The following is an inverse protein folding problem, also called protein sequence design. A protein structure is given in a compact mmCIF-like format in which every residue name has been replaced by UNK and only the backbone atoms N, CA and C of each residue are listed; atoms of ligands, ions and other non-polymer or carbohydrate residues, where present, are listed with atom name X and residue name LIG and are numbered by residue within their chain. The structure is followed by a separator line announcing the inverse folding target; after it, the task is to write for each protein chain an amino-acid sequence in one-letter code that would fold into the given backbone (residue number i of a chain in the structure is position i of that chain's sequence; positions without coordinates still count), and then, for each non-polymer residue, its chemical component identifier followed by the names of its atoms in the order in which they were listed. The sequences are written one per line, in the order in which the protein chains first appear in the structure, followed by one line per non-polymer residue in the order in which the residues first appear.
data_IF_477560168797
#
_entry.id   IF_477560168797
#
_cell.length_a   1.000
_cell.length_b   1.000
_cell.length_c   1.000
_cell.angle_alpha   90.00
_cell.angle_beta   90.00
_cell.angle_gamma   90.00
#
_symmetry.space_group_name_H-M   'P 1'
#
loop_
_entity.id
_entity.type
_entity.pdbx_description
1 polymer ?
#
# COMPACT_ATOMS: atom_id res chain seq x y z
N UNK A 1 -20.15 -40.77 8.64
CA UNK A 1 -19.67 -40.69 7.51
C UNK A 1 -19.03 -39.09 7.33
N UNK A 2 -20.07 -38.50 7.43
CA UNK A 2 -19.84 -36.89 7.77
C UNK A 2 -18.77 -36.11 8.69
N UNK A 3 -19.61 -36.48 10.54
CA UNK A 3 -18.75 -35.87 11.16
C UNK A 3 -17.40 -37.13 11.07
N UNK A 4 -17.08 -37.74 10.88
CA UNK A 4 -15.59 -38.36 10.33
C UNK A 4 -14.45 -37.53 9.35
N UNK A 5 -15.29 -37.13 8.28
CA UNK A 5 -15.09 -35.99 7.51
C UNK A 5 -14.59 -34.99 7.93
N UNK A 6 -15.06 -34.35 8.52
CA UNK A 6 -15.44 -33.23 9.38
C UNK A 6 -13.92 -33.12 10.38
N UNK A 7 -13.92 -34.70 11.37
CA UNK A 7 -12.72 -34.63 11.88
C UNK A 7 -11.56 -34.77 11.29
N UNK A 8 -11.32 -35.17 10.01
CA UNK A 8 -10.28 -35.37 9.11
C UNK A 8 -9.82 -33.81 8.21
N UNK A 9 -10.89 -32.86 8.20
CA UNK A 9 -10.53 -31.51 7.88
C UNK A 9 -9.70 -30.87 9.01
N UNK A 10 -9.94 -30.67 9.92
CA UNK A 10 -9.35 -29.87 10.64
C UNK A 10 -7.87 -29.99 11.11
N UNK A 11 -7.06 -28.83 10.69
CA UNK A 11 -5.75 -29.23 10.69
C UNK A 11 -5.11 -29.77 12.10
N UNK A 12 -4.67 -30.81 11.92
CA UNK A 12 -3.69 -31.03 13.15
C UNK A 12 -4.09 -31.76 14.12
N UNK A 13 -5.72 -32.03 14.04
CA UNK A 13 -6.07 -32.89 15.13
C UNK A 13 -6.12 -33.94 15.22
N UNK A 14 -6.23 -34.92 14.09
CA UNK A 14 -5.85 -36.40 13.66
C UNK A 14 -4.12 -36.16 13.69
N UNK A 15 -3.35 -35.75 13.59
CA UNK A 15 -2.23 -35.87 13.69
C UNK A 15 -1.70 -36.16 15.01
N UNK A 16 -2.43 -35.28 15.87
CA UNK A 16 -2.21 -34.72 17.44
C UNK A 16 -2.67 -35.66 18.07
N UNK A 17 -4.00 -35.96 17.48
CA UNK A 17 -4.40 -37.72 18.44
C UNK A 17 -3.76 -38.72 18.10
N UNK A 18 -3.02 -39.14 17.10
CA UNK A 18 -2.49 -40.34 16.65
C UNK A 18 -0.90 -40.76 17.92
N UNK A 19 -0.53 -39.41 17.83
CA UNK A 19 0.78 -39.51 18.41
C UNK A 19 0.56 -39.29 20.06
N UNK A 20 -0.65 -38.80 20.24
CA UNK A 20 -0.96 -38.75 21.77
C UNK A 20 -1.15 -40.23 22.54
N UNK A 21 -2.33 -40.99 21.50
CA UNK A 21 -2.14 -42.03 21.72
C UNK A 21 -1.71 -43.14 21.37
N UNK A 22 -0.36 -43.23 20.80
CA UNK A 22 0.99 -44.04 20.51
C UNK A 22 1.94 -43.93 21.90
N UNK A 23 2.18 -42.55 22.31
CA UNK A 23 2.86 -41.59 23.44
C UNK A 23 2.38 -42.78 24.61
N UNK A 24 0.74 -42.91 24.59
CA UNK A 24 0.26 -43.29 25.82
C UNK A 24 -0.78 -44.96 26.23
N UNK A 25 -0.31 -45.61 25.09
CA UNK A 25 -0.41 -47.02 24.80
C UNK A 25 0.50 -47.72 24.68
N UNK A 26 0.50 -48.65 25.12
CA UNK A 26 1.38 -49.89 25.65
C UNK A 26 1.48 -50.59 24.02
N UNK A 27 2.32 -50.68 23.45
CA UNK A 27 2.57 -51.15 21.69
C UNK A 27 3.47 -51.70 21.58
N UNK A 28 3.78 -52.94 20.70
CA UNK A 28 5.14 -53.56 19.82
C UNK A 28 5.91 -52.19 18.62
N UNK A 29 4.33 -51.60 18.45
CA UNK A 29 4.76 -51.41 17.29
C UNK A 29 5.63 -49.66 17.06
N UNK A 30 6.23 -49.83 16.23
CA UNK A 30 7.11 -48.27 16.29
C UNK A 30 6.26 -47.18 15.94
N UNK A 31 6.52 -45.75 15.96
CA UNK A 31 5.83 -44.68 15.57
C UNK A 31 5.39 -44.91 14.22
N UNK A 32 6.37 -45.07 13.01
CA UNK A 32 5.92 -45.27 11.80
C UNK A 32 4.79 -46.28 11.42
N UNK A 33 5.30 -47.86 12.15
CA UNK A 33 4.18 -48.34 12.15
C UNK A 33 2.51 -48.11 12.55
N UNK A 34 2.35 -47.94 13.60
CA UNK A 34 1.57 -47.08 14.21
C UNK A 34 0.52 -46.13 13.51
N UNK A 35 1.82 -45.40 12.68
CA UNK A 35 0.32 -44.59 11.66
C UNK A 35 0.26 -45.03 10.38
N UNK A 36 0.97 -45.73 9.86
CA UNK A 36 0.57 -46.78 8.89
C UNK A 36 -0.95 -47.43 9.10
N UNK A 37 -0.45 -47.76 10.37
CA UNK A 37 -2.18 -48.86 10.97
C UNK A 37 -3.07 -48.26 10.60
N UNK A 38 -2.86 -46.55 11.34
CA UNK A 38 -3.95 -45.88 11.66
C UNK A 38 -4.40 -44.91 10.40
N UNK A 39 -3.67 -44.78 9.42
CA UNK A 39 -4.22 -44.62 8.37
C UNK A 39 -5.11 -45.58 7.44
N UNK A 40 -4.41 -46.47 7.03
CA UNK A 40 -5.16 -47.86 6.66
C UNK A 40 -6.78 -48.06 7.26
N UNK A 41 -6.75 -48.30 8.74
CA UNK A 41 -7.87 -48.27 9.28
C UNK A 41 -8.62 -47.08 8.70
N UNK A 42 -8.28 -45.77 8.98
CA UNK A 42 -9.21 -44.73 8.62
C UNK A 42 -9.76 -44.59 7.02
N UNK A 43 -8.56 -44.76 6.17
CA UNK A 43 -8.90 -45.11 4.56
C UNK A 43 -10.26 -46.17 4.46
N UNK A 44 -10.26 -47.56 4.97
CA UNK A 44 -10.69 -48.44 4.79
C UNK A 44 -12.13 -48.27 5.53
N UNK A 45 -12.19 -47.74 7.05
CA UNK A 45 -13.53 -47.21 7.40
C UNK A 45 -14.05 -46.31 6.74
N UNK A 46 -13.42 -45.48 6.28
CA UNK A 46 -14.42 -44.17 5.31
C UNK A 46 -14.94 -44.88 3.81
N UNK A 47 -13.99 -45.99 3.09
CA UNK A 47 -14.16 -47.11 2.27
C UNK A 47 -15.79 -47.88 2.26
N UNK A 48 -15.80 -48.17 3.50
CA UNK A 48 -16.96 -49.26 4.40
C UNK A 48 -18.17 -47.27 4.56
N UNK A 49 -18.14 -47.06 5.34
CA UNK A 49 -19.35 -45.83 5.08
C UNK A 49 -19.27 -45.15 3.85
N UNK A 50 -18.64 -45.52 2.50
CA UNK A 50 -19.42 -45.22 1.11
C UNK A 50 -19.88 -46.22 0.81
N UNK A 51 -19.59 -47.45 0.84
CA UNK A 51 -19.69 -48.73 0.20
C UNK A 51 -21.75 -48.80 0.84
N UNK A 52 -21.46 -48.88 2.46
CA UNK A 52 -22.69 -48.55 2.95
C UNK A 52 -23.93 -47.35 2.34
N UNK A 53 -23.01 -46.52 2.09
CA UNK A 53 -23.98 -45.79 1.20
C UNK A 53 -24.63 -45.87 -0.46
N UNK A 54 -23.59 -46.66 -0.68
CA UNK A 54 -23.95 -46.52 -2.19
C UNK A 54 -24.97 -48.05 -2.14
N UNK A 55 -24.90 -48.67 -0.62
CA UNK A 55 -25.65 -50.03 -1.07
C UNK A 55 -27.21 -49.39 -1.01
N UNK A 56 -27.22 -48.73 0.48
CA UNK A 56 -28.51 -47.94 0.89
C UNK A 56 -28.92 -47.12 -0.35
N UNK A 57 -28.64 -46.58 -0.72
CA UNK A 57 -28.86 -45.42 -2.12
C UNK A 57 -27.92 -45.80 -3.44
N UNK A 58 -28.85 -47.10 -3.87
CA UNK A 58 -28.38 -47.39 -5.83
C UNK A 58 -28.58 -46.63 -6.45
N UNK A 59 -27.26 -46.23 -7.15
CA UNK A 59 -27.69 -45.51 -8.61
C UNK A 59 -27.63 -46.12 -9.37
N UNK A 60 -29.11 -46.16 -10.51
CA UNK A 60 -29.35 -46.70 -11.57
C UNK A 60 -27.91 -46.65 -12.66
N UNK A 61 -27.51 -47.64 -12.49
CA UNK A 61 -25.93 -48.01 -13.25
C UNK A 61 -25.56 -47.84 -14.36
N UNK A 62 -26.71 -47.85 -15.40
CA UNK A 62 -26.92 -47.42 -16.99
C UNK A 62 -27.63 -45.42 -16.94
N UNK A 63 -27.94 -45.26 -15.96
CA UNK A 63 -28.78 -43.98 -16.23
C UNK A 63 -28.28 -42.63 -16.44
N UNK A 64 -28.30 -41.65 -17.14
CA UNK A 64 -27.46 -40.23 -17.28
C UNK A 64 -27.67 -39.74 -15.97
N UNK A 65 -26.79 -39.25 -15.53
CA UNK A 65 -26.64 -38.22 -13.96
C UNK A 65 -27.55 -37.20 -14.59
N UNK A 66 -28.12 -37.06 -13.22
CA UNK A 66 -29.34 -35.54 -13.25
C UNK A 66 -28.78 -34.36 -13.82
N UNK A 67 -28.92 -33.80 -14.72
CA UNK A 67 -28.24 -32.70 -15.27
C UNK A 67 -28.07 -31.38 -14.52
N UNK A 68 -28.97 -30.86 -13.00
CA UNK A 68 -29.10 -30.41 -12.20
C UNK A 68 -28.05 -30.37 -11.24
N UNK A 69 -27.52 -31.46 -10.83
CA UNK A 69 -26.62 -32.21 -9.82
C UNK A 69 -25.17 -31.95 -10.58
N UNK A 70 -25.45 -32.18 -12.47
CA UNK A 70 -24.08 -31.53 -12.76
C UNK A 70 -23.57 -30.40 -12.44
N UNK A 71 -24.78 -29.55 -12.86
CA UNK A 71 -24.85 -27.90 -12.77
C UNK A 71 -24.29 -26.92 -11.42
N UNK A 72 -25.19 -28.23 -10.26
CA UNK A 72 -25.17 -27.82 -9.08
C UNK A 72 -23.94 -27.73 -8.11
N UNK A 73 -22.90 -29.06 -8.59
CA UNK A 73 -21.32 -29.53 -8.27
C UNK A 73 -20.52 -28.50 -9.21
N UNK A 74 -20.87 -28.73 -10.29
CA UNK A 74 -19.32 -27.74 -11.37
C UNK A 74 -19.83 -26.41 -11.00
N UNK A 75 -21.27 -25.64 -11.21
CA UNK A 75 -20.98 -24.86 -10.86
C UNK A 75 -20.60 -23.87 -9.50
N UNK A 76 -20.47 -24.82 -8.48
CA UNK A 76 -20.23 -24.57 -6.91
C UNK A 76 -18.88 -24.73 -7.12
N UNK A 77 -18.08 -25.31 -7.60
CA UNK A 77 -16.92 -25.53 -7.62
C UNK A 77 -15.90 -24.38 -8.49
N UNK A 78 -16.64 -24.06 -9.66
CA UNK A 78 -16.00 -23.22 -10.61
C UNK A 78 -16.33 -21.38 -9.82
N UNK A 79 -17.60 -21.20 -9.26
CA UNK A 79 -17.69 -20.05 -8.11
C UNK A 79 -16.65 -20.14 -7.57
N UNK A 80 -16.28 -20.81 -6.34
CA UNK A 80 -15.22 -21.37 -5.81
C UNK A 80 -13.88 -20.96 -5.98
N UNK A 81 -13.26 -21.70 -7.19
CA UNK A 81 -12.26 -20.84 -7.95
C UNK A 81 -12.52 -19.72 -8.24
N UNK A 82 -13.19 -18.99 -8.88
CA UNK A 82 -13.34 -17.64 -9.06
C UNK A 82 -13.23 -16.67 -7.91
N UNK A 83 -13.78 -16.95 -6.84
CA UNK A 83 -13.72 -16.32 -5.41
C UNK A 83 -12.32 -16.61 -4.55
N UNK A 84 -11.98 -17.70 -4.98
CA UNK A 84 -10.17 -17.54 -4.54
C UNK A 84 -9.33 -16.71 -5.41
N UNK A 85 -9.28 -16.60 -6.95
CA UNK A 85 -8.64 -15.48 -7.67
C UNK A 85 -9.16 -14.04 -7.71
N UNK A 86 -10.71 -13.44 -7.22
CA UNK A 86 -10.65 -12.65 -6.57
C UNK A 86 -11.09 -11.73 -5.72
N UNK A 87 -11.38 -12.80 -4.83
CA UNK A 87 -11.62 -11.96 -2.98
C UNK A 87 -10.70 -11.10 -2.54
N UNK A 88 -9.37 -11.61 -2.96
CA UNK A 88 -8.27 -10.95 -2.50
C UNK A 88 -7.92 -10.00 -3.29
N UNK A 89 -8.08 -9.61 -4.38
CA UNK A 89 -8.04 -8.65 -5.54
C UNK A 89 -9.29 -7.37 -5.12
N UNK A 90 -10.81 -7.97 -4.62
CA UNK A 90 -11.47 -6.77 -4.03
C UNK A 90 -11.15 -6.61 -2.69
N UNK A 91 -10.30 -7.37 -1.95
CA UNK A 91 -10.37 -6.76 -0.43
C UNK A 91 -9.01 -6.05 -0.52
N UNK A 92 -8.07 -5.89 -1.80
CA UNK A 92 -7.27 -4.52 -1.74
C UNK A 92 -7.66 -3.44 -2.34
N UNK A 93 -8.69 -3.52 -3.19
CA UNK A 93 -8.93 -2.31 -3.83
C UNK A 93 -9.56 -1.43 -2.68
N UNK A 94 -10.68 -2.27 -1.57
CA UNK A 94 -11.13 -1.64 -0.56
C UNK A 94 -10.49 -1.13 0.50
N UNK A 95 -9.34 -1.94 0.71
CA UNK A 95 -8.05 -1.08 1.62
C UNK A 95 -7.70 0.02 1.21
N UNK A 96 -6.93 0.37 0.11
CA UNK A 96 -6.40 1.15 -0.06
C UNK A 96 -7.46 2.66 -0.49
N UNK A 97 -8.88 2.25 0.19
CA UNK A 97 -9.68 3.52 0.08
C UNK A 97 -10.04 4.09 1.49
N UNK A 98 -9.31 3.68 2.35
CA UNK A 98 -9.13 4.30 3.82
C UNK A 98 -8.18 5.38 3.95
N UNK A 99 -7.71 5.96 3.49
CA UNK A 99 -6.89 7.23 3.16
C UNK A 99 -7.66 8.15 4.33
N UNK A 100 -6.41 8.40 5.64
CA UNK A 100 -7.19 9.46 6.83
C UNK A 100 -6.84 10.86 6.31
N UNK A 101 -6.91 11.89 6.46
CA UNK A 101 -6.75 13.35 6.47
C UNK A 101 -5.52 14.12 7.66
N UNK A 102 -4.51 14.44 7.17
CA UNK A 102 -3.94 15.24 8.29
C UNK A 102 -3.01 16.21 7.18
N UNK A 103 -3.79 17.12 8.13
CA UNK A 103 -3.29 18.66 6.72
C UNK A 103 -1.70 18.93 7.58
N UNK A 104 -0.91 19.79 7.03
CA UNK A 104 -0.14 20.10 7.36
C UNK A 104 0.14 21.68 8.41
N UNK A 105 0.61 21.85 9.63
CA UNK A 105 0.21 22.70 10.76
C UNK A 105 1.10 23.80 10.38
N UNK A 106 2.27 23.85 9.60
CA UNK A 106 3.28 24.90 9.75
C UNK A 106 3.92 24.25 8.04
N UNK A 107 3.88 25.90 7.50
CA UNK A 107 4.04 26.69 6.42
C UNK A 107 5.43 26.78 6.66
N UNK A 108 6.63 26.92 6.43
CA UNK A 108 7.97 27.85 6.07
C UNK A 108 8.50 28.35 4.65
N UNK A 109 8.92 29.14 4.77
CA UNK A 109 9.40 29.52 3.47
C UNK A 109 10.53 30.42 4.25
N UNK A 110 11.74 30.22 3.36
CA UNK A 110 13.19 30.79 3.23
C UNK A 110 13.60 31.09 2.05
N UNK A 111 14.59 32.41 1.86
CA UNK A 111 14.71 32.78 1.05
C UNK A 111 16.43 33.19 1.12
N UNK A 112 17.25 32.20 0.86
CA UNK A 112 18.57 32.59 0.84
C UNK A 112 19.67 32.57 -0.33
N UNK A 113 20.76 33.42 -0.13
CA UNK A 113 21.33 33.89 -0.89
C UNK A 113 23.02 33.29 -0.98
N UNK A 114 23.41 32.31 -1.81
CA UNK A 114 25.24 31.70 -1.50
C UNK A 114 24.86 31.23 -0.85
N UNK A 115 24.43 30.61 0.70
CA UNK A 115 24.79 30.32 2.05
C UNK A 115 25.20 31.47 3.07
N UNK A 116 25.13 32.62 2.57
CA UNK A 116 25.25 33.91 3.30
C UNK A 116 23.44 33.78 4.63
N UNK A 117 23.47 34.47 5.39
CA UNK A 117 22.34 34.74 6.48
C UNK A 117 21.17 34.63 5.28
N UNK A 118 20.09 33.56 5.63
CA UNK A 118 18.99 34.41 4.82
C UNK A 118 18.38 35.41 5.06
N UNK A 119 17.56 35.86 3.35
CA UNK A 119 17.34 37.11 3.51
C UNK A 119 15.58 37.01 3.85
N UNK A 120 15.44 36.31 3.67
CA UNK A 120 13.86 36.11 4.35
C UNK A 120 13.69 34.93 4.77
N UNK A 121 12.80 34.91 5.85
CA UNK A 121 12.41 33.77 6.97
C UNK A 121 11.56 33.90 7.77
N UNK A 122 9.80 33.13 6.93
CA UNK A 122 8.24 33.20 7.53
C UNK A 122 8.20 31.75 7.64
N UNK A 123 7.53 31.81 9.01
CA UNK A 123 6.47 30.40 9.37
C UNK A 123 5.03 30.57 9.04
N UNK A 124 4.34 30.13 8.48
CA UNK A 124 2.44 30.05 8.77
C UNK A 124 2.55 29.25 10.02
N UNK A 125 1.16 29.38 11.07
CA UNK A 125 1.25 28.34 11.85
C UNK A 125 -0.34 28.01 11.61
N UNK A 126 -0.62 27.61 13.07
CA UNK A 126 -2.39 27.31 13.24
C UNK A 126 -3.15 28.35 12.66
N UNK A 127 -3.57 28.46 12.24
CA UNK A 127 -4.88 29.79 11.76
C UNK A 127 -4.35 30.35 10.13
N UNK A 128 -3.52 30.38 9.91
CA UNK A 128 -2.58 30.90 9.01
C UNK A 128 -2.60 29.78 7.85
N UNK A 129 -2.64 28.36 8.06
CA UNK A 129 -2.63 27.37 7.60
C UNK A 129 -4.30 27.00 7.78
N UNK A 130 -4.97 27.12 6.68
CA UNK A 130 -6.25 26.81 6.82
C UNK A 130 -7.28 25.59 5.37
N UNK A 131 -7.88 25.12 5.95
CA UNK A 131 -8.63 23.81 4.32
C UNK A 131 -9.49 25.39 3.52
N UNK A 132 -9.49 25.10 2.62
CA UNK A 132 -10.44 26.18 1.71
C UNK A 132 -11.82 25.60 2.11
N UNK A 133 -12.69 27.00 2.08
CA UNK A 133 -13.92 27.17 2.08
C UNK A 133 -14.50 26.98 0.73
N UNK A 134 -16.01 26.08 0.84
CA UNK A 134 -16.76 25.57 -0.08
C UNK A 134 -16.33 26.74 -1.41
N UNK A 135 -16.51 28.04 -0.93
CA UNK A 135 -17.47 28.89 -1.84
C UNK A 135 -15.52 28.98 -2.44
N UNK A 136 -14.64 29.43 -2.15
CA UNK A 136 -13.11 29.43 -2.62
C UNK A 136 -13.04 28.12 -3.36
N UNK A 137 -13.33 26.74 -2.95
CA UNK A 137 -13.17 25.87 -3.66
C UNK A 137 -13.68 25.75 -5.05
N UNK A 138 -15.40 26.34 -5.15
CA UNK A 138 -16.29 26.54 -6.27
C UNK A 138 -15.37 27.61 -7.06
N UNK A 139 -15.06 28.49 -6.31
CA UNK A 139 -14.05 29.43 -7.05
C UNK A 139 -13.01 29.08 -8.27
N UNK A 140 -12.14 28.20 -7.04
CA UNK A 140 -10.78 27.41 -7.80
C UNK A 140 -11.69 26.62 -9.24
N UNK A 141 -12.82 26.40 -8.86
CA UNK A 141 -13.20 24.69 -9.77
C UNK A 141 -13.58 25.95 -10.83
N UNK A 142 -14.24 27.20 -11.07
CA UNK A 142 -14.62 27.90 -11.82
C UNK A 142 -13.42 28.76 -12.66
N UNK A 143 -12.73 28.81 -12.44
CA UNK A 143 -11.15 28.95 -12.34
C UNK A 143 -10.64 27.97 -13.80
N UNK A 144 -10.99 26.92 -13.64
CA UNK A 144 -10.43 25.72 -14.04
C UNK A 144 -11.30 25.34 -15.09
N UNK A 145 -12.05 25.81 -15.60
CA UNK A 145 -13.71 25.51 -16.10
C UNK A 145 -13.63 25.00 -17.89
N UNK A 146 -12.20 25.33 -18.53
CA UNK A 146 -12.11 25.08 -19.58
C UNK A 146 -11.57 23.48 -19.65
N UNK A 147 -10.70 23.24 -18.71
CA UNK A 147 -9.29 21.91 -18.70
C UNK A 147 -10.04 21.19 -18.14
N UNK A 148 -10.45 19.67 -18.73
CA UNK A 148 -10.38 18.71 -18.03
C UNK A 148 -9.65 17.96 -17.67
N UNK A 149 -8.78 17.74 -17.96
CA UNK A 149 -7.25 17.48 -17.27
C UNK A 149 -7.65 18.23 -15.79
N UNK A 150 -6.97 19.88 -15.65
CA UNK A 150 -7.31 20.40 -14.46
C UNK A 150 -8.20 20.18 -13.66
N UNK A 151 -9.92 19.92 -14.04
CA UNK A 151 -10.88 19.48 -12.99
C UNK A 151 -10.62 18.28 -12.11
N UNK A 152 -10.44 17.04 -13.43
CA UNK A 152 -10.04 15.99 -12.75
C UNK A 152 -9.16 15.73 -12.00
N UNK A 153 -8.63 16.69 -11.73
CA UNK A 153 -7.42 16.66 -10.78
C UNK A 153 -7.61 17.42 -9.40
N UNK A 154 -8.30 18.53 -9.71
CA UNK A 154 -9.38 19.03 -8.69
C UNK A 154 -10.19 18.39 -7.88
N UNK A 155 -11.15 17.40 -9.21
CA UNK A 155 -12.00 16.37 -8.11
C UNK A 155 -11.42 15.54 -7.60
N UNK A 156 -10.03 14.90 -7.61
CA UNK A 156 -9.53 14.09 -6.59
C UNK A 156 -9.32 14.69 -5.17
N UNK A 157 -9.64 16.07 -5.08
CA UNK A 157 -8.99 16.24 -3.90
C UNK A 157 -10.63 16.95 -3.36
N UNK A 158 -11.05 16.96 -2.09
CA UNK A 158 -12.13 17.81 -1.83
C UNK A 158 -11.71 18.81 -1.31
N UNK A 159 -12.43 20.08 -1.09
CA UNK A 159 -12.26 21.14 -0.38
C UNK A 159 -11.42 21.52 0.89
N UNK A 160 -11.98 20.24 1.71
CA UNK A 160 -10.67 19.79 2.75
C UNK A 160 -9.62 19.41 2.81
N UNK A 161 -9.38 18.92 1.80
CA UNK A 161 -7.54 18.49 1.42
C UNK A 161 -7.23 19.00 0.70
N UNK A 162 -7.53 20.81 0.25
CA UNK A 162 -6.82 21.71 -0.69
C UNK A 162 -6.60 22.52 0.90
N UNK A 163 -5.41 22.96 0.91
CA UNK A 163 -5.14 24.08 2.17
C UNK A 163 -4.77 25.78 1.48
N UNK A 164 -4.90 26.73 2.38
CA UNK A 164 -3.84 27.56 1.94
C UNK A 164 -3.66 28.32 3.39
N UNK A 165 -2.41 28.28 2.78
CA UNK A 165 -0.94 28.82 3.65
C UNK A 165 -0.93 30.07 3.68
N UNK A 166 -1.19 30.88 3.70
CA UNK A 166 -1.30 33.16 4.09
C UNK A 166 0.54 32.96 4.98
N UNK A 167 1.34 33.03 4.51
CA UNK A 167 2.80 33.26 5.16
C UNK A 167 2.69 35.33 5.01
N UNK A 168 3.09 35.70 6.06
CA UNK A 168 3.17 36.58 6.22
C UNK A 168 4.59 37.51 5.82
N UNK A 169 4.51 38.21 4.82
CA UNK A 169 5.55 38.95 3.86
C UNK A 169 6.81 39.65 4.83
N UNK A 170 6.55 40.10 5.94
CA UNK A 170 7.59 40.17 6.74
C UNK A 170 8.49 39.32 6.83
N UNK A 171 9.79 39.06 6.96
CA UNK A 171 10.40 38.31 7.84
C UNK A 171 10.32 38.10 9.34
N UNK A 172 10.10 36.76 9.90
CA UNK A 172 9.89 36.66 11.19
C UNK A 172 11.09 37.12 12.27
N UNK A 173 12.22 36.99 11.83
CA UNK A 173 13.78 37.16 12.03
C UNK A 173 14.06 38.56 11.45
N UNK A 174 14.92 39.33 12.24
CA UNK A 174 16.04 40.08 12.14
C UNK A 174 16.89 39.73 11.34
N UNK A 175 17.52 40.58 10.37
CA UNK A 175 18.40 40.24 9.30
C UNK A 175 20.17 40.25 9.99
N UNK A 176 20.21 39.20 10.88
CA UNK A 176 21.31 39.01 11.48
C UNK A 176 22.74 38.87 11.13
N UNK A 177 23.06 39.44 9.69
CA UNK A 177 24.33 39.56 9.23
C UNK A 177 25.59 39.94 10.08
N UNK A 178 26.43 39.55 9.77
CA UNK A 178 27.41 40.04 11.11
C UNK A 178 28.26 41.05 9.77
N UNK A 179 28.83 41.98 10.19
CA UNK A 179 29.14 43.49 9.24
C UNK A 179 30.41 42.65 8.43
N UNK A 180 31.53 41.73 9.12
CA UNK A 180 32.58 40.88 8.04
C UNK A 180 31.72 40.17 6.82
N UNK A 181 30.31 39.74 6.78
CA UNK A 181 30.04 38.93 6.14
C UNK A 181 28.71 39.37 4.89
N UNK A 182 28.70 40.76 5.78
CA UNK A 182 27.71 41.84 4.61
C UNK A 182 28.69 42.35 3.84
N UNK A 183 30.10 43.06 4.10
CA UNK A 183 30.76 43.75 2.99
C UNK A 183 31.23 42.06 2.04
N UNK A 184 31.66 40.82 2.56
CA UNK A 184 31.85 39.45 1.96
C UNK A 184 30.83 39.44 0.67
N UNK A 185 29.41 39.56 1.49
CA UNK A 185 28.23 39.55 0.09
C UNK A 185 28.55 40.35 -0.35
N UNK A 186 28.51 41.83 -0.52
CA UNK A 186 28.85 42.95 -1.11
C UNK A 186 30.05 42.13 -2.43
N UNK A 187 30.81 42.34 -2.24
CA UNK A 187 31.86 42.02 -2.76
C UNK A 187 31.64 41.06 -3.61
N UNK A 188 31.23 39.65 -2.91
CA UNK A 188 30.91 38.49 -3.67
C UNK A 188 29.66 39.19 -4.87
N UNK A 189 28.76 39.76 -4.43
CA UNK A 189 27.47 39.96 -5.72
C UNK A 189 28.26 41.01 -6.77
N UNK A 190 29.39 41.48 -6.46
CA UNK A 190 30.17 42.49 -7.23
C UNK A 190 31.38 41.58 -8.18
N UNK A 191 31.71 40.41 -7.95
CA UNK A 191 32.67 39.85 -7.84
C UNK A 191 31.96 38.96 -9.54
N UNK A 192 32.85 38.41 -10.15
CA UNK A 192 32.80 37.61 -11.99
C UNK A 192 32.14 36.06 -10.95
N UNK A 193 32.17 35.55 -9.55
CA UNK A 193 31.69 34.14 -9.34
C UNK A 193 30.57 33.85 -9.53
N UNK A 194 29.77 32.45 -9.69
CA UNK A 194 28.51 32.20 -9.74
C UNK A 194 28.01 32.29 -8.50
N UNK A 195 26.51 32.88 -8.74
CA UNK A 195 25.92 32.94 -7.38
C UNK A 195 24.53 33.03 -7.53
N UNK A 196 23.79 32.27 -6.63
CA UNK A 196 22.41 31.96 -7.04
C UNK A 196 21.43 32.20 -5.63
N UNK A 197 20.47 32.59 -5.87
CA UNK A 197 19.27 32.78 -4.86
C UNK A 197 18.49 31.60 -4.81
N UNK A 198 18.16 31.30 -3.79
CA UNK A 198 17.36 29.69 -3.87
C UNK A 198 16.51 30.26 -2.41
N UNK A 199 14.58 29.51 -2.96
CA UNK A 199 13.90 29.82 -2.09
C UNK A 199 13.19 28.46 -2.04
N UNK A 200 13.21 28.33 -0.24
CA UNK A 200 12.94 26.86 -0.09
C UNK A 200 11.22 26.99 0.49
N UNK A 201 10.39 25.80 0.44
CA UNK A 201 9.13 25.95 0.76
C UNK A 201 9.08 24.30 1.65
N UNK A 202 8.64 24.67 2.88
CA UNK A 202 8.16 23.75 3.74
C UNK A 202 7.03 23.15 4.51
N UNK A 203 6.58 22.02 4.34
CA UNK A 203 5.38 22.04 5.13
C UNK A 203 5.41 20.69 6.04
N UNK A 204 5.20 21.30 7.04
CA UNK A 204 5.09 20.14 8.47
C UNK A 204 3.51 19.68 9.28
N UNK A 205 3.64 18.85 9.51
CA UNK A 205 2.16 18.06 10.05
C UNK A 205 3.15 17.96 11.66
N UNK A 206 1.62 17.85 12.64
CA UNK A 206 2.11 17.69 13.53
C UNK A 206 2.13 16.11 13.90
N UNK A 207 2.98 15.63 15.03
CA UNK A 207 3.58 14.39 15.09
C UNK A 207 2.53 13.60 15.67
N UNK A 208 2.11 11.84 14.97
CA UNK A 208 1.46 11.48 15.08
C UNK A 208 1.97 10.00 15.09
N UNK A 209 1.80 9.52 16.30
CA UNK A 209 2.18 7.78 16.57
C UNK A 209 1.85 6.75 15.40
N UNK A 210 0.07 7.24 14.81
CA UNK A 210 -0.31 5.83 14.31
C UNK A 210 -0.12 6.04 13.02
N UNK A 211 0.54 7.00 12.34
CA UNK A 211 0.33 7.46 11.11
C UNK A 211 2.01 7.80 10.88
N UNK A 212 2.42 7.39 9.58
CA UNK A 212 3.92 7.54 9.40
C UNK A 212 3.94 8.82 8.11
N UNK A 213 4.49 9.64 8.07
CA UNK A 213 5.02 11.08 7.14
C UNK A 213 6.50 11.39 7.76
N UNK A 214 6.85 12.28 7.06
CA UNK A 214 8.17 13.63 6.88
C UNK A 214 7.71 14.79 6.27
N UNK A 215 8.70 15.29 6.28
CA UNK A 215 8.49 16.61 6.10
C UNK A 215 8.47 16.93 4.63
N UNK A 216 7.37 17.70 3.69
CA UNK A 216 7.26 17.42 2.61
C UNK A 216 7.54 18.88 2.81
N UNK A 217 8.78 19.02 1.69
CA UNK A 217 9.79 20.16 0.89
C UNK A 217 10.36 19.80 -0.51
N UNK A 218 10.61 21.40 -1.17
CA UNK A 218 10.90 21.47 -2.24
C UNK A 218 11.76 22.69 -2.24
N UNK A 219 12.78 23.03 -3.12
CA UNK A 219 13.15 24.28 -3.41
C UNK A 219 13.35 25.00 -5.06
N UNK A 220 13.63 26.06 -5.11
CA UNK A 220 14.11 26.40 -5.87
C UNK A 220 15.12 27.28 -6.39
N UNK A 221 16.07 27.07 -7.67
CA UNK A 221 17.27 27.90 -7.30
C UNK A 221 17.16 29.02 -8.35
N UNK A 222 17.90 30.18 -8.26
CA UNK A 222 17.77 31.03 -9.53
C UNK A 222 19.60 31.05 -10.09
N UNK A 223 20.27 31.30 -11.07
CA UNK A 223 21.38 31.89 -11.25
C UNK A 223 21.29 32.99 -11.34
N UNK A 224 22.24 33.53 -11.11
CA UNK A 224 22.52 35.06 -11.06
C UNK A 224 23.89 35.28 -11.61
N UNK A 225 23.91 35.09 -12.81
CA UNK A 225 25.18 35.55 -13.38
C UNK A 225 26.14 36.36 -12.85
N UNK A 226 27.19 37.15 -13.74
CA UNK A 226 27.76 38.31 -12.93
C UNK A 226 27.23 39.38 -13.92
N UNK A 227 26.82 40.79 -13.20
CA UNK A 227 26.31 41.54 -13.93
C UNK A 227 24.57 42.00 -13.99
N UNK A 228 23.86 40.30 -13.50
CA UNK A 228 22.50 40.41 -13.91
C UNK A 228 22.08 41.54 -12.65
N UNK A 229 21.14 42.04 -13.13
CA UNK A 229 20.24 43.40 -12.62
C UNK A 229 20.31 43.10 -11.26
N UNK A 230 19.34 41.69 -10.68
CA UNK A 230 19.00 41.85 -9.21
C UNK A 230 20.63 41.62 -8.44
N UNK A 231 22.01 41.28 -9.04
CA UNK A 231 22.84 41.45 -7.81
C UNK A 231 23.22 42.75 -7.94
N UNK A 232 22.92 44.17 -8.88
CA UNK A 232 23.32 44.76 -8.95
C UNK A 232 22.16 45.92 -7.59
N UNK A 233 20.92 45.54 -7.99
CA UNK A 233 19.75 45.79 -7.16
C UNK A 233 20.12 45.81 -5.39
N UNK A 234 20.50 44.79 -5.36
CA UNK A 234 21.01 44.06 -4.39
C UNK A 234 21.62 44.77 -3.33
N UNK A 235 23.08 45.14 -4.27
CA UNK A 235 24.12 45.54 -3.84
C UNK A 235 23.44 47.16 -3.37
N UNK A 236 22.97 47.78 -4.36
CA UNK A 236 22.68 49.46 -3.62
C UNK A 236 21.31 49.02 -2.81
N UNK A 237 20.28 48.32 -2.42
CA UNK A 237 19.71 47.62 -0.93
C UNK A 237 20.41 47.67 -0.13
N UNK A 238 21.40 47.15 -0.13
CA UNK A 238 22.09 46.38 1.11
C UNK A 238 23.08 47.35 1.27
N UNK A 239 23.37 48.74 0.58
CA UNK A 239 23.90 49.57 0.67
C UNK A 239 23.00 50.46 1.59
N UNK A 240 22.17 50.52 1.49
CA UNK A 240 21.14 51.84 1.71
C UNK A 240 20.65 53.02 0.76
N UNK A 241 21.06 52.82 -0.54
CA UNK A 241 20.99 53.39 -1.49
C UNK A 241 19.62 53.22 -2.17
N UNK A 242 18.81 52.70 -2.84
CA UNK A 242 18.10 51.86 -3.18
C UNK A 242 16.48 52.02 -2.42
N UNK A 243 15.58 52.61 -2.81
CA UNK A 243 14.00 53.06 -1.86
C UNK A 243 13.34 51.92 -2.90
N UNK A 244 13.45 51.38 -4.03
CA UNK A 244 12.77 50.46 -4.83
C UNK A 244 12.91 48.74 -4.36
N UNK A 245 11.97 48.52 -4.32
CA UNK A 245 12.00 47.08 -4.28
C UNK A 245 12.89 45.99 -5.58
N UNK A 246 13.03 44.97 -5.37
CA UNK A 246 14.00 44.60 -6.28
C UNK A 246 12.92 43.23 -6.79
N UNK A 247 13.01 42.76 -7.62
CA UNK A 247 11.83 42.06 -8.30
C UNK A 247 12.62 41.05 -8.78
N UNK A 248 12.29 39.86 -8.44
CA UNK A 248 12.59 38.72 -8.33
C UNK A 248 12.11 37.73 -9.17
N UNK A 249 12.22 37.37 -10.41
CA UNK A 249 11.10 36.74 -11.64
C UNK A 249 10.81 35.36 -11.59
N UNK A 250 9.70 34.79 -11.40
CA UNK A 250 9.66 33.32 -11.48
C UNK A 250 10.35 32.18 -10.38
N UNK A 251 9.92 33.13 -9.32
CA UNK A 251 10.46 32.36 -7.84
C UNK A 251 10.27 31.13 -7.18
N UNK A 252 8.67 30.99 -7.42
CA UNK A 252 8.17 30.29 -6.35
C UNK A 252 6.76 29.77 -6.88
N UNK A 253 5.92 28.56 -7.20
CA UNK A 253 4.86 28.18 -7.56
C UNK A 253 4.05 28.60 -6.24
N UNK A 254 2.44 28.71 -6.84
CA UNK A 254 1.63 29.09 -6.11
C UNK A 254 1.16 27.58 -5.61
N UNK A 255 1.18 26.80 -6.76
CA UNK A 255 -0.07 25.14 -6.51
C UNK A 255 0.87 24.42 -6.23
N UNK A 256 0.86 23.83 -5.36
CA UNK A 256 1.79 22.84 -4.86
C UNK A 256 0.95 21.45 -4.68
N UNK A 257 1.69 20.65 -5.06
CA UNK A 257 1.16 19.37 -4.30
C UNK A 257 1.98 18.90 -3.10
N UNK A 258 1.27 18.14 -1.86
CA UNK A 258 1.81 18.18 0.07
C UNK A 258 1.87 16.55 -0.35
N UNK A 259 2.71 15.95 -0.40
CA UNK A 259 2.89 14.61 -0.08
C UNK A 259 2.88 14.25 0.98
N UNK A 260 3.07 12.85 1.48
CA UNK A 260 2.83 12.22 2.68
C UNK A 260 4.74 12.49 3.23
N UNK A 261 5.27 12.32 2.76
CA UNK A 261 6.76 12.57 2.53
C UNK A 261 7.63 12.93 1.35
N UNK A 262 8.76 13.50 1.78
CA UNK A 262 9.05 13.75 0.27
C UNK A 262 8.99 15.52 -0.58
N UNK A 263 9.30 14.90 -1.94
CA UNK A 263 9.05 16.51 -2.69
C UNK A 263 8.01 17.19 -2.70
N UNK A 264 7.68 18.55 -2.22
CA UNK A 264 6.56 19.24 -2.20
C UNK A 264 6.28 20.10 -3.47
N UNK A 265 6.53 19.32 -4.94
CA UNK A 265 6.22 19.91 -6.34
C UNK A 265 5.40 21.15 -6.60
N UNK A 266 5.12 21.24 -7.69
CA UNK A 266 3.82 22.06 -8.28
C UNK A 266 3.20 21.31 -8.97
N UNK A 267 1.79 21.64 -9.22
CA UNK A 267 0.59 20.92 -9.61
C UNK A 267 0.72 20.98 -11.63
N UNK A 268 1.42 20.29 -11.83
CA UNK A 268 1.69 19.98 -13.38
C UNK A 268 0.06 20.51 -14.09
N UNK A 269 -0.45 19.42 -13.52
CA UNK A 269 -1.96 19.46 -14.50
C UNK A 269 -2.74 20.89 -14.04
N UNK A 270 -2.55 22.02 -13.26
CA UNK A 270 -2.84 23.36 -13.03
C UNK A 270 -2.07 24.16 -13.54
N UNK A 271 -0.45 24.16 -13.70
CA UNK A 271 0.72 25.38 -14.34
C UNK A 271 0.42 25.12 -15.25
N UNK A 272 0.04 23.96 -16.12
CA UNK A 272 0.71 23.98 -17.87
C UNK A 272 -0.81 24.65 -18.64
N UNK A 273 -1.74 24.62 -18.15
CA UNK A 273 -2.80 25.79 -18.59
C UNK A 273 -2.81 27.37 -18.67
N UNK A 274 -1.58 27.33 -17.69
CA UNK A 274 -1.29 28.79 -17.88
C UNK A 274 0.36 29.16 -18.49
N UNK A 275 0.60 28.42 -18.98
CA UNK A 275 1.90 28.22 -20.03
C UNK A 275 1.78 28.66 -21.62
N UNK A 276 2.25 29.91 -21.56
CA UNK A 276 2.18 30.94 -22.50
C UNK A 276 3.17 30.03 -24.01
N UNK A 277 2.69 28.89 -24.63
CA UNK A 277 3.17 28.54 -25.68
C UNK A 277 4.10 27.19 -25.32
N UNK A 278 3.89 26.16 -26.35
CA UNK A 278 4.44 24.62 -26.15
C UNK A 278 5.92 24.58 -25.96
N UNK A 279 6.80 25.30 -25.73
CA UNK A 279 8.30 25.32 -25.63
C UNK A 279 9.05 26.28 -24.64
N UNK A 280 7.88 26.30 -23.53
CA UNK A 280 8.72 27.33 -22.51
C UNK A 280 8.37 26.38 -21.01
N UNK A 281 9.87 26.48 -20.36
CA UNK A 281 9.49 25.15 -19.12
C UNK A 281 8.38 26.10 -17.75
N UNK A 282 8.16 25.09 -17.51
CA UNK A 282 7.22 25.32 -16.35
C UNK A 282 7.21 26.26 -15.22
N UNK A 283 8.89 26.69 -15.19
CA UNK A 283 9.25 27.28 -13.88
C UNK A 283 8.89 28.75 -14.51
N UNK A 284 8.97 29.17 -15.77
CA UNK A 284 8.38 30.74 -16.22
C UNK A 284 6.68 30.71 -16.08
N UNK A 285 5.72 30.04 -15.19
CA UNK A 285 4.92 30.59 -14.95
C UNK A 285 5.23 30.87 -12.83
N UNK A 286 5.91 30.52 -12.70
CA UNK A 286 5.87 30.59 -11.19
C UNK A 286 6.24 32.17 -10.73
N UNK A 287 5.74 32.71 -9.49
CA UNK A 287 5.12 33.77 -9.51
C UNK A 287 6.66 34.60 -9.09
N UNK A 288 6.25 35.75 -9.36
CA UNK A 288 7.54 36.90 -9.04
C UNK A 288 7.16 37.51 -7.53
N UNK A 289 8.47 37.79 -6.76
CA UNK A 289 8.41 38.51 -5.94
C UNK A 289 8.69 40.00 -6.32
N UNK A 290 7.99 40.89 -4.96
CA UNK A 290 9.22 42.19 -5.09
C UNK A 290 10.18 42.14 -3.57
N UNK A 291 11.53 41.91 -3.22
CA UNK A 291 11.55 42.41 -2.72
C UNK A 291 12.19 43.35 -1.61
N UNK A 292 12.24 44.02 0.08
CA UNK A 292 12.33 45.11 0.06
C UNK A 292 13.28 44.78 1.15
N UNK A 293 13.99 45.69 1.77
CA UNK A 293 14.66 46.30 2.99
C UNK A 293 14.49 46.77 4.00
N UNK A 294 13.49 47.28 4.66
CA UNK A 294 13.28 48.02 5.64
C UNK A 294 14.18 48.04 6.99
N UNK A 295 14.50 49.04 7.34
CA UNK A 295 15.11 49.50 8.37
C UNK A 295 14.48 50.37 9.59
N UNK A 296 14.33 50.13 10.75
CA UNK A 296 13.85 50.75 12.01
C UNK A 296 14.70 50.69 13.24
N UNK A 297 14.86 52.00 13.73
CA UNK A 297 15.94 52.20 15.42
C UNK A 297 17.32 51.68 14.75
N UNK A 298 17.96 51.24 13.54
CA UNK A 298 18.50 50.45 13.43
C UNK A 298 18.85 48.78 13.45
N UNK A 299 17.53 48.28 13.31
CA UNK A 299 17.09 46.96 12.89
C UNK A 299 16.58 46.46 11.52
N UNK A 300 17.66 45.67 11.26
CA UNK A 300 17.12 45.61 9.50
C UNK A 300 16.20 44.33 9.53
N UNK A 301 15.41 44.45 8.62
CA UNK A 301 14.65 42.98 8.48
C UNK A 301 14.17 43.43 6.94
N UNK A 302 14.04 42.20 6.23
CA UNK A 302 13.34 41.75 4.92
C UNK A 302 12.04 41.60 4.74
N UNK A 303 11.30 42.68 3.90
CA UNK A 303 9.98 42.25 3.54
C UNK A 303 9.71 41.38 2.13
N UNK A 304 8.82 40.68 1.85
CA UNK A 304 8.80 39.77 0.53
C UNK A 304 6.76 40.36 0.44
N UNK A 305 6.91 40.78 -1.03
CA UNK A 305 5.34 41.10 -2.12
C UNK A 305 5.40 40.01 -3.00
N UNK A 306 4.48 39.59 -2.95
CA UNK A 306 3.59 38.44 -3.96
C UNK A 306 3.37 39.08 -4.72
N UNK A 307 3.48 38.88 -6.64
CA UNK A 307 2.94 39.58 -7.52
C UNK A 307 1.83 38.88 -7.95
N UNK A 308 0.69 38.68 -7.29
CA UNK A 308 -0.37 37.82 -7.70
C UNK A 308 -0.83 38.00 -8.99
N UNK A 309 -0.80 36.92 -9.79
CA UNK A 309 -1.06 37.30 -11.84
C UNK A 309 -2.81 37.13 -11.93
N UNK A 310 -3.42 36.49 -10.36
CA UNK A 310 -4.36 36.41 -10.81
C UNK A 310 -5.23 35.43 -11.72
N UNK A 311 -4.75 34.51 -11.57
CA UNK A 311 -4.49 33.40 -12.30
C UNK A 311 -5.62 32.88 -12.87
N UNK A 312 -6.47 33.51 -14.30
CA UNK A 312 -7.93 32.72 -14.94
C UNK A 312 -7.28 32.62 -16.41
N UNK A 313 -7.27 31.46 -16.93
CA UNK A 313 -7.04 31.20 -17.85
C UNK A 313 -7.50 31.80 -19.07
N UNK A 314 -9.00 32.67 -19.08
CA UNK A 314 -9.75 33.12 -19.94
C UNK A 314 -9.45 34.22 -19.51
N UNK A 315 -9.81 35.06 -18.39
CA UNK A 315 -9.90 36.31 -17.77
C UNK A 315 -9.20 37.19 -17.73
N UNK A 316 -8.13 38.06 -18.20
CA UNK A 316 -7.16 38.61 -18.00
C UNK A 316 -7.20 39.55 -16.85
N UNK A 317 -6.79 39.62 -15.61
CA UNK A 317 -6.78 40.32 -14.46
C UNK A 317 -5.50 40.94 -14.60
N UNK A 318 -4.97 42.28 -14.18
CA UNK A 318 -3.73 42.69 -13.91
C UNK A 318 -3.11 42.30 -12.75
N UNK A 319 -1.74 42.02 -12.18
CA UNK A 319 -1.55 41.29 -11.75
C UNK A 319 -1.90 42.29 -10.31
N UNK A 320 -1.80 41.39 -8.67
CA UNK A 320 -1.96 42.49 -7.94
C UNK A 320 -1.53 41.86 -6.52
N UNK A 321 -0.39 43.43 -6.13
CA UNK A 321 0.68 43.29 -5.42
C UNK A 321 -0.17 42.79 -3.98
N UNK A 322 0.30 41.57 -3.46
CA UNK A 322 -0.18 41.11 -2.10
C UNK A 322 1.04 41.24 -1.22
N UNK A 323 0.49 41.85 0.19
CA UNK A 323 1.84 41.46 1.27
C UNK A 323 1.87 40.63 1.83
N UNK A 324 1.14 39.74 1.46
CA UNK A 324 1.75 37.36 1.71
C UNK A 324 2.30 36.71 0.67
N UNK A 325 2.62 36.12 1.05
CA UNK A 325 2.57 34.81 0.07
C UNK A 325 1.97 33.90 0.44
N UNK A 326 1.24 33.27 -0.75
CA UNK A 326 0.06 32.26 -0.78
C UNK A 326 0.47 31.36 -1.14
N UNK A 327 0.43 30.34 -0.72
CA UNK A 327 0.72 28.67 -1.21
C UNK A 327 -0.99 28.07 -0.77
N UNK A 328 -1.43 27.58 -2.61
CA UNK A 328 -2.97 26.38 -2.22
C UNK A 328 -1.88 24.91 -2.73
N UNK A 329 -1.92 24.59 -1.37
CA UNK A 329 -1.60 23.33 -1.06
C UNK A 329 -2.49 22.04 -1.49
N UNK A 330 -2.12 20.77 -1.94
CA UNK A 330 -3.31 19.69 -2.82
C UNK A 330 -2.35 18.45 -1.78
N UNK A 331 -3.18 18.44 -0.61
CA UNK A 331 -2.68 17.57 0.52
C UNK A 331 -3.22 15.94 0.21
N UNK A 332 -2.09 15.04 0.27
CA UNK A 332 -2.14 13.46 -0.41
C UNK A 332 -2.78 13.01 0.99
N UNK A 333 -3.43 12.18 0.91
CA UNK A 333 -4.11 11.27 2.05
C UNK A 333 -3.25 10.74 2.77
N UNK A 334 -2.87 10.09 3.60
CA UNK A 334 -2.04 9.72 5.20
C UNK A 334 -2.65 8.30 5.16
N UNK A 335 -1.34 7.08 5.01
CA UNK A 335 -2.21 6.10 5.16
C UNK A 335 -1.70 5.54 6.64
N UNK A 336 -1.97 4.19 7.15
CA UNK A 336 -1.95 4.02 8.65
C UNK A 336 -0.73 3.26 8.52
N UNK A 337 -0.05 3.31 9.61
CA UNK A 337 0.98 2.32 9.46
C UNK A 337 1.38 0.74 8.98
N UNK A 338 0.35 0.25 9.46
CA UNK A 338 -0.06 -0.83 9.14
C UNK A 338 -0.10 -1.04 7.84
N UNK A 339 -0.73 -0.53 7.11
CA UNK A 339 -0.56 -0.73 5.66
C UNK A 339 0.55 -0.08 4.77
N UNK A 340 1.70 0.58 5.50
CA UNK A 340 2.73 0.92 4.51
C UNK A 340 3.61 -0.10 4.33
N UNK A 341 3.59 -1.45 5.25
CA UNK A 341 4.06 -2.91 4.61
C UNK A 341 3.87 -3.31 3.62
N UNK A 342 2.21 -2.94 3.29
CA UNK A 342 1.61 -3.85 2.34
C UNK A 342 1.89 -3.09 0.49
N UNK A 343 1.39 -1.22 1.11
CA UNK A 343 1.71 -0.41 -0.37
C UNK A 343 3.06 -0.63 -1.02
N UNK A 344 4.25 -1.43 -0.80
CA UNK A 344 5.09 -0.87 -1.33
C UNK A 344 5.64 -2.04 -2.51
N UNK A 345 4.61 -2.80 -2.87
CA UNK A 345 5.02 -4.38 -3.69
C UNK A 345 5.13 -5.63 -2.84
N UNK A 346 5.34 -5.22 -1.81
CA UNK A 346 5.00 -6.83 -1.19
C UNK A 346 3.51 -7.54 -1.35
N UNK A 347 2.54 -6.83 -1.69
CA UNK A 347 0.99 -7.31 -1.80
C UNK A 347 1.05 -8.47 -2.60
N UNK A 348 1.69 -8.11 -3.71
CA UNK A 348 1.61 -8.66 -5.34
C UNK A 348 2.33 -9.93 -5.10
N UNK A 349 3.78 -9.96 -4.23
CA UNK A 349 4.32 -11.22 -4.01
C UNK A 349 3.26 -12.21 -3.05
N UNK A 350 2.62 -11.26 -2.25
CA UNK A 350 1.40 -12.24 -1.25
C UNK A 350 0.13 -12.73 -1.78
N UNK A 351 -0.10 -12.08 -2.86
CA UNK A 351 -1.11 -12.19 -3.81
C UNK A 351 -1.03 -13.34 -4.72
N UNK A 352 0.39 -13.31 -5.39
CA UNK A 352 0.58 -14.67 -6.44
C UNK A 352 1.35 -15.94 -5.28
N UNK A 353 1.69 -15.61 -4.48
CA UNK A 353 2.39 -16.63 -3.47
C UNK A 353 0.77 -17.49 -2.72
N UNK A 354 -0.39 -16.73 -2.58
CA UNK A 354 -1.22 -17.35 -1.89
C UNK A 354 -2.11 -18.20 -3.07
N UNK A 355 -2.22 -17.38 -4.26
CA UNK A 355 -2.58 -18.50 -5.60
C UNK A 355 -1.93 -19.24 -5.91
N UNK A 356 -0.32 -19.31 -6.16
CA UNK A 356 0.30 -20.66 -6.21
C UNK A 356 0.02 -21.64 -5.29
N UNK A 357 -0.04 -21.25 -4.12
CA UNK A 357 -0.32 -22.41 -2.94
C UNK A 357 -1.60 -23.03 -2.92
N UNK A 358 -2.43 -22.12 -2.87
CA UNK A 358 -4.08 -23.11 -3.12
C UNK A 358 -4.19 -23.48 -4.96
N UNK A 359 -3.36 -23.24 -5.57
CA UNK A 359 -3.82 -23.69 -7.14
C UNK A 359 -2.94 -25.20 -7.05
N UNK A 360 -1.85 -24.93 -6.74
CA UNK A 360 -1.16 -26.51 -6.55
C UNK A 360 -1.91 -27.54 -5.40
N UNK A 361 -2.61 -26.87 -4.45
CA UNK A 361 -3.19 -27.67 -3.21
C UNK A 361 -4.81 -28.58 -4.38
N UNK A 362 -5.13 -27.51 -4.81
CA UNK A 362 -6.31 -28.03 -5.67
C UNK A 362 -5.95 -28.58 -6.91
N UNK A 363 -4.59 -28.30 -7.28
CA UNK A 363 -4.54 -29.33 -8.41
C UNK A 363 -4.01 -30.49 -8.06
N UNK A 364 -3.11 -30.99 -7.11
CA UNK A 364 -2.88 -31.89 -6.24
C UNK A 364 -3.65 -33.03 -5.73
N UNK A 365 -5.28 -32.20 -5.32
CA UNK A 365 -6.44 -32.94 -5.12
C UNK A 365 -7.61 -33.47 -5.99
N UNK A 366 -6.97 -32.82 -7.65
CA UNK A 366 -7.70 -33.19 -8.86
C UNK A 366 -7.03 -34.51 -9.63
N UNK A 367 -5.71 -33.91 -9.91
CA UNK A 367 -4.56 -35.09 -10.79
C UNK A 367 -3.40 -35.98 -10.51
N UNK A 368 -3.86 -36.33 -9.10
CA UNK A 368 -3.44 -37.60 -8.70
C UNK A 368 -4.71 -38.52 -8.37
N UNK A 369 -5.51 -39.07 -9.26
CA UNK A 369 -6.43 -39.64 -8.70
C UNK A 369 -5.99 -41.20 -9.19
N UNK A 370 -5.43 -41.28 -10.27
CA UNK A 370 -4.76 -42.59 -10.91
C UNK A 370 -4.16 -43.73 -9.86
N UNK A 371 -3.11 -42.91 -9.22
CA UNK A 371 -2.60 -43.40 -7.83
C UNK A 371 -3.27 -43.98 -6.88
N UNK A 372 -4.55 -43.67 -6.35
CA UNK A 372 -5.31 -43.63 -5.42
C UNK A 372 -6.60 -45.23 -5.98
N UNK A 373 -6.60 -45.29 -6.78
CA UNK A 373 -7.62 -46.16 -7.84
C UNK A 373 -7.01 -48.03 -7.15
N UNK A 374 -6.32 -48.32 -6.30
CA UNK A 374 -5.98 -49.24 -6.41
C UNK A 374 -6.27 -49.47 -4.70
N UNK A 375 -6.29 -48.34 -3.89
CA UNK A 375 -6.65 -48.46 -2.62
C UNK A 375 -8.00 -47.77 -2.31
N UNK A 376 -8.73 -47.37 -3.44
CA UNK A 376 -9.97 -46.24 -3.08
C UNK A 376 -10.96 -47.34 -3.75
N UNK A 377 -10.59 -47.93 -4.94
CA UNK A 377 -11.65 -48.84 -5.45
C UNK A 377 -11.72 -50.44 -4.90
N UNK A 378 -12.57 -49.92 -3.83
CA UNK A 378 -11.98 -51.69 -3.26
C UNK A 378 -13.80 -51.93 -3.04
N UNK A 379 -14.15 -53.53 -3.52
CA UNK A 379 -15.59 -54.09 -3.46
C UNK A 379 -16.14 -53.96 -2.33
N UNK A 380 -15.67 -54.55 -1.00
CA UNK A 380 -15.79 -54.94 0.32
C UNK A 380 -14.56 -54.90 0.98
N UNK A 381 -14.39 -54.17 1.93
CA UNK A 381 -13.41 -53.90 2.58
C UNK A 381 -13.17 -54.95 4.02
N UNK A 382 -14.69 -55.47 4.67
CA UNK A 382 -15.36 -56.26 5.92
C UNK A 382 -13.86 -56.93 6.11
N UNK A 383 -13.00 -57.70 5.85
CA UNK A 383 -12.41 -58.38 6.16
C UNK A 383 -11.01 -57.85 6.46
N UNK A 384 -10.77 -56.25 5.73
CA UNK A 384 -9.80 -55.22 6.28
C UNK A 384 -9.79 -54.93 7.67
N UNK A 385 -10.83 -54.34 7.78
CA UNK A 385 -10.98 -53.65 8.62
C UNK A 385 -11.78 -54.60 10.31
N UNK A 386 -11.99 -56.19 10.05
CA UNK A 386 -11.79 -56.77 10.82
C UNK A 386 -10.46 -56.97 11.30
N UNK A 387 -9.50 -57.31 10.58
CA UNK A 387 -8.21 -57.50 10.74
C UNK A 387 -7.42 -56.77 11.31
N UNK A 388 -7.83 -54.67 11.29
CA UNK A 388 -7.41 -54.17 12.20
C UNK A 388 -7.95 -54.31 13.10
N UNK A 389 -9.43 -54.44 13.43
CA UNK A 389 -9.93 -54.39 14.28
C UNK A 389 -9.58 -55.82 15.68
N UNK A 390 -9.03 -56.87 14.90
CA UNK A 390 -8.29 -57.55 15.37
C UNK A 390 -6.94 -57.12 16.06
N UNK A 391 -6.37 -56.41 15.16
CA UNK A 391 -5.20 -55.93 15.80
C UNK A 391 -5.12 -54.78 17.10
N UNK A 392 -6.16 -54.14 16.94
CA UNK A 392 -6.86 -53.17 18.47
C UNK A 392 -6.95 -53.81 19.27
N UNK A 393 -7.79 -55.26 19.19
CA UNK A 393 -8.18 -56.00 20.45
C UNK A 393 -7.34 -56.81 21.09
N UNK A 394 -6.32 -56.98 19.98
CA UNK A 394 -4.62 -57.80 20.38
C UNK A 394 -3.79 -56.87 21.42
N UNK A 395 -3.79 -55.73 20.85
CA UNK A 395 -3.70 -54.98 21.51
C UNK A 395 -3.72 -54.69 23.22
N UNK A 396 -5.55 -54.32 23.43
CA UNK A 396 -5.44 -54.11 24.38
C UNK A 396 -5.61 -55.13 25.55
N UNK A 397 -5.50 -56.51 24.93
CA UNK A 397 -5.28 -57.81 25.42
C UNK A 397 -3.84 -57.76 26.16
N UNK A 398 -3.16 -56.93 25.77
CA UNK A 398 -1.63 -56.96 25.81
C UNK A 398 -0.76 -58.38 25.25
N UNK A 399 -1.16 -58.90 24.20
CA UNK A 399 -0.45 -59.90 23.32
C UNK A 399 0.43 -59.53 22.23
N UNK A 400 1.28 -58.81 22.68
CA UNK A 400 2.25 -58.09 21.90
C UNK A 400 3.08 -58.57 20.62
N UNK A 401 3.15 -59.88 21.00
CA UNK A 401 3.81 -61.05 19.82
C UNK A 401 2.58 -60.96 18.43
N UNK A 402 1.79 -61.13 18.76
CA UNK A 402 0.26 -61.60 17.76
C UNK A 402 0.08 -60.00 17.47
N UNK A 403 0.00 -58.74 18.05
CA UNK A 403 0.18 -57.70 17.43
C UNK A 403 1.10 -57.60 16.22
N UNK A 404 2.23 -57.91 16.40
CA UNK A 404 3.02 -58.01 15.19
C UNK A 404 3.11 -58.69 14.14
N UNK A 405 2.59 -60.43 14.34
CA UNK A 405 2.29 -60.92 13.35
C UNK A 405 0.83 -60.45 12.39
N UNK A 406 0.04 -60.09 13.37
CA UNK A 406 -1.27 -59.14 12.76
C UNK A 406 -1.64 -58.08 11.71
N UNK A 407 0.04 -57.55 12.23
CA UNK A 407 0.29 -56.43 11.74
C UNK A 407 1.27 -56.74 10.32
N UNK A 408 1.68 -57.60 10.56
CA UNK A 408 2.57 -58.23 9.49
C UNK A 408 1.72 -58.50 8.06
N UNK A 409 0.99 -58.95 8.78
CA UNK A 409 -0.16 -59.75 7.43
C UNK A 409 -1.17 -58.39 6.91
N UNK A 410 -1.12 -57.27 7.67
CA UNK A 410 -1.99 -56.31 7.09
C UNK A 410 -0.77 -55.61 5.97
N UNK A 411 0.41 -55.11 6.23
CA UNK A 411 1.43 -55.18 5.52
C UNK A 411 1.13 -56.04 4.51
N UNK A 412 1.98 -57.09 4.24
CA UNK A 412 1.72 -58.06 2.99
C UNK A 412 0.18 -58.10 2.26
N UNK A 413 -0.65 -58.06 3.20
CA UNK A 413 -1.98 -57.56 1.99
C UNK A 413 -2.08 -56.59 0.68
N UNK A 414 -1.40 -55.23 1.72
CA UNK A 414 -1.19 -53.74 1.24
C UNK A 414 -0.02 -53.98 -0.10
N UNK A 415 0.62 -54.72 0.72
CA UNK A 415 2.28 -54.82 -0.47
C UNK A 415 1.73 -55.82 -1.61
N UNK A 416 0.30 -56.59 -1.42
CA UNK A 416 0.00 -57.18 -2.75
C UNK A 416 -0.68 -57.21 -3.29
N UNK A 417 -1.03 -55.99 -4.41
CA UNK A 417 -2.44 -55.67 -4.85
C UNK A 417 -3.30 -57.00 -5.55
N UNK A 418 -2.92 -58.27 -5.65
CA UNK A 418 -3.44 -59.50 -6.20
C UNK A 418 -4.42 -60.17 -5.31
N UNK A 419 -3.42 -59.92 -3.82
CA UNK A 419 -3.98 -60.50 -2.64
C UNK A 419 -5.58 -59.38 -2.19
N UNK A 420 -4.82 -58.23 -2.53
CA UNK A 420 -5.90 -57.16 -1.74
C UNK A 420 -6.79 -57.31 -3.02
N UNK A 421 -7.08 -57.80 -3.97
CA UNK A 421 -8.68 -57.72 -4.98
C UNK A 421 -8.94 -59.38 -4.05
N UNK A 422 -8.13 -60.46 -4.28
CA UNK A 422 -8.52 -61.89 -3.70
C UNK A 422 -9.58 -61.62 -2.20
N UNK A 423 -8.99 -60.98 -1.96
CA UNK A 423 -9.70 -60.26 -0.06
C UNK A 423 -10.50 -59.84 -0.28
N UNK A 424 -11.16 -58.68 -0.86
CA UNK A 424 -12.36 -57.71 -1.22
C UNK A 424 -12.98 -58.10 -2.19
N UNK A 425 -13.30 -59.36 -2.90
CA UNK A 425 -14.24 -59.61 -3.38
C UNK A 425 -15.71 -59.24 -3.01
N UNK A 426 -16.99 -58.67 -4.23
CA UNK A 426 -17.88 -58.87 -3.72
C UNK A 426 -18.37 -60.52 -3.05
N UNK A 427 -19.29 -60.51 -2.28
CA UNK A 427 -19.65 -61.53 -1.97
C UNK A 427 -21.16 -61.49 -2.72
N UNK A 428 -21.40 -62.73 -3.75
CA UNK A 428 -21.87 -62.93 -4.68
C UNK A 428 -23.02 -63.84 -3.36
N UNK A 429 -24.15 -62.81 -3.36
CA UNK A 429 -25.01 -63.51 -2.57
C UNK A 429 -26.32 -63.95 -3.36
#
# INVERSE_FOLDING_TARGET
MLLYKAYMTIPFLFELGLLMDWMWKDTSLSLSEWITLHDIYANVSMLKCERNFEENYPSPKDAKKRRLIKYAWGGFLLLLIILIIWFPLVLFAMANTVGTRHLPVECSCKLTISGYYPLYESTAQIGDVRSLTQMEYDSLYYTYRTSKTALAYIDDYNYNDVIIANIDGNSSSRWHISPPARNSLIEKLNSSLPMSIQFDWIFKRAPDNKLQFDVAQDFRAIELPPGHPIRLELIEMVHGNAKKPILIPNLFPSLVKVPVAGKAGHVNSLLIEHLRGENKPIESIYIDILLELDSKDGYEWWKVRMLDPMFDPILRNSPVIKDKIIFYGFVDKVFPKTFSFITGGGILGLYISLILVLGMTIRDGITNSMTKIMFQELPNVDKILQLCDDIFLVRDAGEFELEEELYAKLVFLFRSPTTLIKWTKEKIT
#
